data_IF_592921334668
#
_entry.id   IF_592921334668
#
_cell.length_a   1.000
_cell.length_b   1.000
_cell.length_c   1.000
_cell.angle_alpha   90.00
_cell.angle_beta   90.00
_cell.angle_gamma   90.00
#
_symmetry.space_group_name_H-M   'P 1'
#
loop_
_entity.id
_entity.type
_entity.pdbx_description
1 polymer ?
#
# COMPACT_ATOMS: atom_id res chain seq x y z
N UNK A 1 1.13 -1.71 -12.41
CA UNK A 1 1.99 -0.66 -11.81
C UNK A 1 2.12 -1.36 -10.37
N UNK A 2 3.47 -0.74 -9.82
CA UNK A 2 3.81 -1.20 -8.50
C UNK A 2 3.27 -0.18 -7.36
N UNK A 3 2.89 -0.70 -6.35
CA UNK A 3 2.30 0.18 -5.06
C UNK A 3 3.00 1.24 -4.98
N UNK A 4 2.47 2.25 -4.98
CA UNK A 4 2.76 3.70 -3.92
C UNK A 4 3.03 3.91 -2.76
N UNK A 5 2.17 2.90 -2.11
CA UNK A 5 1.47 3.20 -0.63
C UNK A 5 2.87 2.55 0.12
N UNK A 6 3.49 1.37 -0.44
CA UNK A 6 4.78 0.63 0.47
C UNK A 6 5.80 0.29 -0.33
N UNK A 7 6.25 1.48 -1.07
CA UNK A 7 7.79 0.99 -1.66
C UNK A 7 8.88 1.11 -1.11
N UNK A 8 8.87 1.08 0.54
CA UNK A 8 9.38 1.08 1.25
C UNK A 8 9.30 -1.17 1.67
N UNK A 9 8.45 -1.63 1.75
CA UNK A 9 7.91 -2.86 1.88
C UNK A 9 7.98 -3.82 0.90
N UNK A 10 7.90 -2.99 -0.44
CA UNK A 10 8.46 -3.46 -1.65
C UNK A 10 9.68 -3.96 -2.17
N UNK A 11 10.66 -3.13 -1.36
CA UNK A 11 11.81 -2.94 -2.15
C UNK A 11 12.60 -4.18 -1.34
N UNK A 12 12.55 -4.79 -0.49
CA UNK A 12 13.42 -6.07 0.20
C UNK A 12 12.96 -7.16 -0.60
N UNK A 13 11.41 -6.94 -1.05
CA UNK A 13 11.43 -8.43 -2.21
C UNK A 13 11.94 -8.46 -3.54
N UNK A 14 12.41 -6.94 -3.94
CA UNK A 14 13.61 -7.03 -4.86
C UNK A 14 15.15 -7.30 -4.65
N UNK A 15 15.23 -6.65 -3.27
CA UNK A 15 16.87 -6.48 -2.88
C UNK A 15 17.09 -8.35 -2.50
N UNK A 16 16.30 -9.18 -1.79
CA UNK A 16 16.24 -10.46 -1.81
C UNK A 16 16.34 -10.89 -3.23
N UNK A 17 15.57 -10.70 -3.58
CA UNK A 17 15.52 -11.65 -5.55
C UNK A 17 17.12 -11.26 -5.89
N UNK A 18 17.64 -10.31 -6.14
CA UNK A 18 18.77 -9.66 -6.39
C UNK A 18 19.98 -10.23 -5.93
N UNK A 19 19.98 -10.47 -4.60
CA UNK A 19 20.57 -11.25 -4.12
C UNK A 19 20.66 -12.91 -4.18
N UNK A 20 19.90 -13.42 -5.46
CA UNK A 20 19.63 -14.88 -5.34
C UNK A 20 18.79 -15.56 -4.01
N UNK A 21 18.78 -14.70 -2.98
CA UNK A 21 17.85 -15.18 -2.01
C UNK A 21 16.19 -15.36 -2.58
N UNK A 22 15.94 -16.86 -3.27
CA UNK A 22 14.89 -16.79 -3.38
C UNK A 22 13.70 -16.81 -1.85
N UNK A 23 14.46 -17.52 -1.29
CA UNK A 23 13.47 -17.93 -0.19
C UNK A 23 12.84 -16.89 0.93
N UNK A 24 13.65 -15.39 0.99
CA UNK A 24 13.43 -14.10 1.71
C UNK A 24 12.44 -13.32 0.78
N UNK A 25 13.16 -13.55 -0.23
CA UNK A 25 12.14 -12.77 -1.53
C UNK A 25 10.57 -13.29 -1.53
N UNK A 26 10.33 -14.44 -2.24
CA UNK A 26 9.26 -15.00 -1.46
C UNK A 26 8.36 -15.11 -0.01
N UNK A 27 9.30 -14.80 0.87
CA UNK A 27 8.53 -14.62 2.16
C UNK A 27 7.94 -12.91 2.46
N UNK A 28 9.15 -12.57 1.93
CA UNK A 28 8.56 -11.01 2.01
C UNK A 28 7.56 -10.70 1.02
N UNK A 29 7.36 -11.14 -0.40
CA UNK A 29 6.40 -11.00 -1.32
C UNK A 29 4.98 -11.43 -0.86
N UNK A 30 5.13 -12.22 0.07
CA UNK A 30 3.74 -13.37 0.41
C UNK A 30 3.07 -12.27 1.47
N UNK A 31 3.99 -11.28 2.55
CA UNK A 31 4.00 -10.69 3.41
C UNK A 31 2.85 -9.40 2.75
N UNK A 32 3.63 -9.15 1.72
CA UNK A 32 2.94 -7.98 1.22
C UNK A 32 1.66 -8.00 0.63
N UNK A 33 1.58 -9.30 -0.06
CA UNK A 33 0.52 -10.11 -0.86
C UNK A 33 -0.74 -9.50 -1.21
N UNK A 34 -1.63 -9.41 0.26
CA UNK A 34 -3.17 -9.25 0.43
C UNK A 34 -2.78 -7.50 0.27
N UNK A 35 -1.65 -7.12 0.87
CA UNK A 35 -2.19 -5.11 0.89
C UNK A 35 -2.17 -5.36 -0.70
N UNK A 36 -1.22 -5.46 -1.27
CA UNK A 36 -0.71 -5.64 -2.76
C UNK A 36 -2.43 -5.85 -3.81
N UNK A 37 -2.69 -7.02 -3.48
CA UNK A 37 -3.60 -7.51 -4.02
C UNK A 37 -5.02 -6.70 -4.10
N UNK A 38 -5.52 -6.56 -2.91
CA UNK A 38 -6.51 -5.30 -2.01
C UNK A 38 -6.12 -4.07 -2.60
N UNK A 39 -5.06 -3.16 -3.14
CA UNK A 39 -4.86 -2.07 -4.22
C UNK A 39 -5.16 -2.62 -5.21
N UNK A 40 -5.13 -3.68 -5.87
CA UNK A 40 -5.01 -3.92 -7.33
C UNK A 40 -6.28 -3.98 -7.73
N UNK A 41 -7.15 -5.04 -6.47
CA UNK A 41 -8.55 -5.43 -7.03
C UNK A 41 -9.62 -4.63 -6.59
N UNK A 42 -9.59 -3.72 -5.29
CA UNK A 42 -10.55 -3.30 -4.65
C UNK A 42 -10.15 -1.55 -4.85
N UNK A 43 -8.96 -0.83 -4.79
CA UNK A 43 -8.95 0.38 -4.65
C UNK A 43 -8.68 1.13 -5.55
N UNK A 44 -7.46 0.85 -6.41
CA UNK A 44 -7.07 1.20 -7.54
C UNK A 44 -6.01 2.09 -7.45
N UNK A 45 -6.18 3.11 -7.88
CA UNK A 45 -4.53 4.03 -7.52
C UNK A 45 -4.83 4.96 -6.98
N UNK A 46 -6.65 5.22 -6.02
CA UNK A 46 -7.00 5.71 -4.59
C UNK A 46 -6.32 5.21 -3.89
N UNK A 47 -5.66 3.78 -3.33
CA UNK A 47 -5.53 3.75 -2.39
C UNK A 47 -4.41 4.59 -2.01
N UNK A 48 -3.13 4.94 -2.33
CA UNK A 48 -2.02 5.67 -2.25
C UNK A 48 -2.33 6.90 -1.48
N UNK A 49 -3.12 7.29 -2.30
CA UNK A 49 -3.79 8.84 -1.77
C UNK A 49 -4.64 8.39 -0.29
N UNK A 50 -5.56 7.50 -0.26
CA UNK A 50 -6.00 7.16 1.30
C UNK A 50 -4.82 7.06 2.39
N UNK A 51 -3.76 5.96 1.43
CA UNK A 51 -2.92 5.74 2.62
C UNK A 51 -2.13 7.11 3.20
N UNK A 52 -2.10 8.04 2.16
CA UNK A 52 -1.18 9.33 2.52
C UNK A 52 -2.01 10.11 3.38
N UNK A 53 -3.41 9.84 2.94
CA UNK A 53 -4.40 11.11 4.21
C UNK A 53 -4.14 10.67 5.32
N UNK A 54 -4.37 8.87 5.48
CA UNK A 54 -4.11 8.54 6.82
C UNK A 54 -3.60 8.62 7.57
N UNK A 55 -2.03 8.70 6.94
CA UNK A 55 -0.80 9.09 7.74
C UNK A 55 -0.54 10.36 7.63
N UNK A 56 -0.92 11.38 7.54
CA UNK A 56 -1.24 12.84 7.65
C UNK A 56 -0.09 13.42 6.33
N UNK A 57 0.39 12.51 5.27
CA UNK A 57 1.19 13.29 4.32
C UNK A 57 0.48 14.42 3.34
N UNK A 58 -0.79 13.98 2.95
CA UNK A 58 -1.64 15.13 1.76
C UNK A 58 -2.71 14.89 3.04
N UNK A 59 -3.40 16.44 2.75
CA UNK A 59 -5.04 16.81 3.03
C UNK A 59 -5.96 16.43 2.66
N UNK A 60 -5.97 15.36 1.29
CA UNK A 60 -6.99 14.89 1.03
C UNK A 60 -6.97 13.69 -0.20
N UNK A 61 -7.63 12.76 -0.40
CA UNK A 61 -7.55 11.71 -0.93
C UNK A 61 -8.93 12.10 -2.31
N UNK A 62 -9.61 13.15 -2.31
CA UNK A 62 -10.24 13.46 -3.30
C UNK A 62 -9.62 13.06 -4.41
N UNK A 63 -10.40 12.75 -5.51
CA UNK A 63 -10.46 12.60 -6.82
C UNK A 63 -11.47 13.61 -7.91
N UNK A 64 -10.62 13.59 -8.52
CA UNK A 64 -11.35 14.69 -9.73
C UNK A 64 -12.33 14.06 -10.42
N UNK A 65 -14.13 14.67 -11.16
CA UNK A 65 -15.02 13.90 -11.24
C UNK A 65 -14.07 13.12 -12.79
N UNK A 66 -14.97 11.97 -13.48
CA UNK A 66 -16.09 11.20 -12.34
C UNK A 66 -15.60 10.52 -11.80
N UNK A 67 -14.39 10.41 -11.19
CA UNK A 67 -13.72 9.10 -9.96
C UNK A 67 -14.66 9.36 -8.78
N UNK A 68 -15.08 8.26 -8.48
CA UNK A 68 -15.77 8.05 -7.33
C UNK A 68 -14.73 7.52 -6.34
N UNK A 69 -15.01 8.16 -5.25
CA UNK A 69 -14.89 7.81 -4.17
C UNK A 69 -14.14 6.38 -3.66
N UNK A 70 -13.38 6.15 -2.62
CA UNK A 70 -13.19 4.65 -2.29
C UNK A 70 -14.85 4.52 -1.10
N UNK A 71 -15.43 3.12 -1.42
CA UNK A 71 -16.24 2.78 -0.07
C UNK A 71 -15.61 2.76 1.18
N UNK A 72 -16.52 3.07 1.78
CA UNK A 72 -15.95 3.35 3.66
C UNK A 72 -15.02 1.96 4.53
N UNK A 73 -15.98 0.64 3.83
CA UNK A 73 -15.52 -0.57 4.30
C UNK A 73 -14.23 -0.94 3.19
N UNK A 74 -13.93 -0.55 1.69
CA UNK A 74 -13.38 -0.95 1.17
C UNK A 74 -11.63 0.20 1.71
N UNK A 75 -11.86 1.05 2.10
CA UNK A 75 -10.97 1.65 2.16
C UNK A 75 -10.52 1.19 4.26
N UNK A 76 -10.97 1.15 5.16
CA UNK A 76 -11.11 0.57 6.39
C UNK A 76 -10.51 -0.93 6.41
N UNK A 77 -10.33 -1.98 5.10
CA UNK A 77 -9.73 -2.90 4.97
C UNK A 77 -8.41 -2.55 4.61
N UNK A 78 -8.26 -1.66 3.64
CA UNK A 78 -6.99 -1.25 2.99
C UNK A 78 -6.19 -0.49 4.36
N UNK A 79 -6.55 0.06 5.17
CA UNK A 79 -6.02 0.84 6.38
C UNK A 79 -5.72 -0.14 7.03
N UNK A 80 -6.60 -1.69 7.87
CA UNK A 80 -6.38 -3.08 8.39
C UNK A 80 -5.04 -4.01 7.70
N UNK A 81 -5.11 -3.68 6.35
CA UNK A 81 -3.83 -4.84 5.81
C UNK A 81 -2.50 -4.03 5.85
N UNK A 82 -2.33 -2.69 5.90
CA UNK A 82 -1.45 -1.94 6.07
C UNK A 82 -0.72 -1.79 7.34
N UNK A 83 -1.26 -1.25 8.55
CA UNK A 83 -1.54 -1.83 9.74
C UNK A 83 -0.29 -2.42 10.22
N UNK A 84 -0.66 -3.78 9.86
CA UNK A 84 0.39 -5.00 10.52
C UNK A 84 1.73 -4.98 9.66
N UNK A 85 2.20 -4.05 7.93
CA UNK A 85 2.75 -4.09 7.15
C UNK A 85 3.73 -2.75 8.19
N UNK A 86 4.00 -1.87 9.24
CA UNK A 86 4.11 -0.82 9.73
C UNK A 86 4.85 0.13 8.22
N UNK A 87 4.70 0.28 7.27
CA UNK A 87 4.91 0.65 5.91
C UNK A 87 5.13 2.42 6.38
N UNK A 88 6.09 3.17 5.68
CA UNK A 88 6.41 4.79 6.31
C UNK A 88 5.41 5.66 6.18
N UNK A 89 3.94 5.23 4.64
CA UNK A 89 3.42 6.06 4.57
C UNK A 89 2.38 6.49 6.11
N UNK A 90 2.33 5.45 6.97
CA UNK A 90 1.03 5.77 7.87
C UNK A 90 2.12 6.31 8.95
N UNK A 91 3.31 7.02 9.16
CA UNK A 91 3.69 7.55 9.98
C UNK A 91 4.43 8.98 9.70
N UNK A 92 4.56 9.08 8.47
CA UNK A 92 5.68 10.28 7.37
C UNK A 92 4.82 11.66 8.17
N UNK A 93 3.76 11.80 7.82
CA UNK A 93 3.12 13.26 8.31
C UNK A 93 2.62 14.05 9.46
N UNK A 94 3.59 13.24 10.43
CA UNK A 94 3.12 13.23 11.78
C UNK A 94 4.48 13.79 12.79
#
# INVERSE_FOLDING_TARGET
MTSAMIPDQIRPVLGHWAAGDRAAATAAYARILPAVNHENRQCGFRAAKAAMVEGGVIASDFCRHPIAPLPEATRGMLIDLLKPLDPVVLKWGR
#
